data_IF_872480264667
#
_entry.id   IF_872480264667
#
_cell.length_a   1.000
_cell.length_b   1.000
_cell.length_c   1.000
_cell.angle_alpha   90.00
_cell.angle_beta   90.00
_cell.angle_gamma   90.00
#
_symmetry.space_group_name_H-M   'P 1'
#
loop_
_entity.id
_entity.type
_entity.pdbx_description
1 polymer ?
#
# COMPACT_ATOMS: atom_id res chain seq x y z
N UNK A 1 -25.24 45.88 32.13
CA UNK A 1 -24.67 44.78 32.71
C UNK A 1 -24.30 44.81 34.14
N UNK A 2 -24.57 43.79 34.67
CA UNK A 2 -24.31 43.00 35.98
C UNK A 2 -23.14 43.13 36.88
N UNK A 3 -22.51 43.09 37.78
CA UNK A 3 -20.86 42.59 38.08
C UNK A 3 -21.00 41.20 37.77
N UNK A 4 -21.24 40.23 37.42
CA UNK A 4 -21.08 39.08 37.65
C UNK A 4 -20.27 39.01 36.30
N UNK A 5 -21.63 39.13 35.18
CA UNK A 5 -20.87 39.21 33.94
C UNK A 5 -19.69 40.34 33.34
N UNK A 6 -19.67 41.40 34.19
CA UNK A 6 -18.11 42.29 34.15
C UNK A 6 -17.15 41.35 34.26
N UNK A 7 -17.39 40.39 35.34
CA UNK A 7 -16.08 39.63 36.09
C UNK A 7 -15.76 38.52 35.31
N UNK A 8 -16.85 38.13 34.35
CA UNK A 8 -16.84 36.75 33.65
C UNK A 8 -16.34 37.15 32.39
N UNK A 9 -16.26 38.45 31.88
CA UNK A 9 -15.63 38.69 30.79
C UNK A 9 -14.38 39.69 30.64
N UNK A 10 -13.84 40.11 31.93
CA UNK A 10 -12.93 40.90 32.23
C UNK A 10 -11.50 40.69 31.76
N UNK A 11 -11.13 39.33 31.78
CA UNK A 11 -10.17 38.78 30.94
C UNK A 11 -9.93 39.47 29.44
N UNK A 12 -11.31 38.51 28.80
CA UNK A 12 -11.24 38.89 27.47
C UNK A 12 -11.60 40.36 26.57
N UNK A 13 -11.95 40.61 27.97
CA UNK A 13 -11.94 42.39 27.78
C UNK A 13 -10.65 42.86 27.24
N UNK A 14 -9.29 42.46 28.41
CA UNK A 14 -8.18 42.81 28.45
C UNK A 14 -7.53 42.50 27.24
N UNK A 15 -7.84 41.19 27.01
CA UNK A 15 -7.19 40.33 25.62
C UNK A 15 -7.63 41.21 24.25
N UNK A 16 -8.89 42.08 24.61
CA UNK A 16 -9.48 42.45 23.67
C UNK A 16 -10.36 41.41 22.66
N UNK A 17 -10.86 40.84 22.87
CA UNK A 17 -11.28 39.06 22.85
C UNK A 17 -12.86 39.77 22.43
N UNK A 18 -13.50 40.73 22.90
CA UNK A 18 -15.13 41.11 22.92
C UNK A 18 -15.44 42.12 21.96
N UNK A 19 -16.43 42.17 21.64
CA UNK A 19 -17.03 42.92 20.68
C UNK A 19 -16.78 44.06 20.95
N UNK A 20 -16.83 45.20 20.14
CA UNK A 20 -16.65 46.91 20.42
C UNK A 20 -18.14 47.61 20.91
N UNK A 21 -19.50 46.26 20.49
CA UNK A 21 -20.30 46.86 21.10
C UNK A 21 -20.58 46.51 22.59
N UNK A 22 -20.09 45.41 23.07
CA UNK A 22 -19.67 45.05 24.24
C UNK A 22 -18.51 45.54 25.45
N UNK A 23 -17.39 45.87 24.48
CA UNK A 23 -16.30 47.34 24.99
C UNK A 23 -16.67 48.40 25.75
N UNK A 24 -17.72 49.10 25.03
CA UNK A 24 -18.41 50.25 25.23
C UNK A 24 -19.25 49.85 26.56
N UNK A 25 -20.27 48.67 26.77
CA UNK A 25 -20.76 48.60 28.07
C UNK A 25 -19.79 48.21 29.18
N UNK A 26 -18.66 47.67 29.09
CA UNK A 26 -17.79 47.09 30.18
C UNK A 26 -16.88 47.92 30.61
N UNK A 27 -16.69 49.02 29.72
CA UNK A 27 -16.15 50.17 30.43
C UNK A 27 -16.59 50.66 30.74
N UNK A 28 -18.10 51.41 30.32
CA UNK A 28 -19.03 52.10 31.19
C UNK A 28 -19.44 51.61 32.71
N UNK A 29 -19.29 50.46 32.61
CA UNK A 29 -19.60 49.45 34.21
C UNK A 29 -18.48 49.51 35.11
N UNK A 30 -17.41 49.20 34.30
CA UNK A 30 -15.86 49.37 35.75
C UNK A 30 -16.14 51.18 35.48
N UNK A 31 -16.42 52.10 34.76
CA UNK A 31 -16.52 53.46 35.09
C UNK A 31 -17.25 54.23 36.23
N UNK A 32 -18.37 52.93 36.34
CA UNK A 32 -19.12 53.55 37.13
C UNK A 32 -19.53 52.59 38.79
N UNK A 33 -18.89 51.08 38.74
CA UNK A 33 -19.12 50.24 39.86
C UNK A 33 -17.52 50.35 40.34
N UNK A 34 -17.13 50.84 41.67
CA UNK A 34 -16.07 50.98 42.27
C UNK A 34 -15.58 49.71 41.85
N UNK A 35 -16.27 48.51 43.01
CA UNK A 35 -16.04 47.00 42.90
C UNK A 35 -15.28 46.57 41.80
N UNK A 36 -15.91 46.90 41.04
CA UNK A 36 -15.12 46.03 39.03
C UNK A 36 -14.24 46.62 39.07
N UNK A 37 -14.14 48.08 38.75
CA UNK A 37 -12.69 49.33 38.78
C UNK A 37 -11.70 48.49 39.94
N UNK A 38 -11.54 48.21 40.93
CA UNK A 38 -10.54 47.53 42.03
C UNK A 38 -10.38 46.41 40.78
N UNK A 39 -11.08 45.24 40.87
CA UNK A 39 -10.57 44.35 40.44
C UNK A 39 -9.87 44.31 39.41
N UNK A 40 -10.69 45.03 38.37
CA UNK A 40 -9.97 45.68 36.95
C UNK A 40 -8.53 46.00 37.08
N UNK A 41 -8.29 47.02 37.89
CA UNK A 41 -6.98 47.39 38.73
C UNK A 41 -6.19 46.73 38.87
N UNK A 42 -6.19 45.79 39.84
CA UNK A 42 -5.52 44.34 40.30
C UNK A 42 -5.49 43.70 39.27
N UNK A 43 -6.33 42.99 38.49
CA UNK A 43 -5.91 42.66 37.08
C UNK A 43 -4.97 42.82 36.15
N UNK A 44 -4.97 44.23 36.19
CA UNK A 44 -4.09 44.58 35.20
C UNK A 44 -2.80 44.98 35.65
N UNK A 45 -2.31 45.00 37.03
CA UNK A 45 -1.05 45.31 38.03
C UNK A 45 -0.56 43.45 38.07
N UNK A 46 -1.49 42.68 37.86
CA UNK A 46 -0.48 41.61 37.62
C UNK A 46 -0.52 41.11 36.12
N UNK A 47 -0.92 41.34 35.27
CA UNK A 47 -0.79 41.95 33.76
C UNK A 47 0.51 42.36 33.47
N UNK A 48 0.65 43.97 34.08
CA UNK A 48 2.24 44.43 34.29
C UNK A 48 2.76 43.82 34.49
N UNK A 49 2.85 43.26 35.92
CA UNK A 49 4.16 42.54 36.07
C UNK A 49 4.73 41.84 35.50
N UNK A 50 3.33 41.00 34.72
CA UNK A 50 3.99 39.73 33.92
C UNK A 50 5.30 40.33 32.67
N UNK A 51 4.33 41.15 31.71
CA UNK A 51 4.79 42.26 30.55
C UNK A 51 6.12 42.77 30.94
N UNK A 52 6.69 43.20 32.65
CA UNK A 52 7.45 43.87 32.55
C UNK A 52 8.68 42.93 33.11
N UNK A 53 8.40 42.09 33.18
CA UNK A 53 9.42 41.00 34.00
C UNK A 53 9.75 39.44 33.54
N UNK A 54 8.77 39.53 32.14
CA UNK A 54 9.02 38.90 31.16
C UNK A 54 10.85 38.91 30.73
N UNK A 55 11.68 38.06 30.63
CA UNK A 55 12.92 38.01 29.81
C UNK A 55 12.51 37.60 28.44
N UNK A 56 12.75 38.63 27.25
CA UNK A 56 12.93 38.55 26.13
C UNK A 56 13.38 37.24 25.72
N UNK A 57 13.01 36.63 24.77
CA UNK A 57 13.69 35.29 24.41
C UNK A 57 13.88 35.56 22.74
N UNK A 58 15.59 36.17 23.04
CA UNK A 58 16.43 35.68 21.93
C UNK A 58 15.66 34.63 20.87
N UNK A 59 15.00 34.63 19.68
CA UNK A 59 14.61 33.49 18.59
C UNK A 59 15.85 33.34 17.94
N UNK A 60 16.57 32.55 17.82
CA UNK A 60 17.91 32.47 17.12
C UNK A 60 17.67 32.52 15.30
N UNK A 61 18.45 32.86 14.42
CA UNK A 61 18.48 32.72 13.49
C UNK A 61 17.78 31.14 12.99
N UNK A 62 18.52 30.31 13.66
CA UNK A 62 18.16 28.81 13.30
C UNK A 62 16.58 28.54 13.73
N UNK A 63 16.41 29.06 14.52
CA UNK A 63 14.27 28.97 15.29
C UNK A 63 13.64 29.86 14.15
N UNK A 64 13.87 30.90 13.46
CA UNK A 64 13.45 31.68 11.87
C UNK A 64 13.22 30.48 10.90
N UNK A 65 14.40 30.00 10.90
CA UNK A 65 14.75 29.13 9.79
C UNK A 65 13.53 27.69 10.03
N UNK A 66 13.23 27.03 11.10
CA UNK A 66 12.71 26.45 11.41
C UNK A 66 11.07 26.54 11.04
N UNK A 67 10.87 27.89 11.74
CA UNK A 67 9.16 28.13 11.45
C UNK A 67 9.03 28.41 10.01
N UNK A 68 9.84 29.11 8.85
CA UNK A 68 9.64 29.41 7.87
C UNK A 68 9.52 28.31 6.56
N UNK A 69 10.32 26.82 7.27
CA UNK A 69 10.27 26.00 6.70
C UNK A 69 9.04 24.81 6.90
N UNK A 70 7.96 25.44 7.87
CA UNK A 70 7.23 24.79 8.29
C UNK A 70 5.71 25.59 7.95
N UNK A 71 5.93 26.90 7.58
CA UNK A 71 4.92 27.77 7.39
C UNK A 71 5.17 28.30 5.84
N UNK A 72 6.11 27.50 5.11
CA UNK A 72 6.64 27.45 3.76
C UNK A 72 5.52 27.33 3.14
N UNK A 73 4.95 28.26 2.02
CA UNK A 73 3.58 28.09 1.27
C UNK A 73 3.41 26.73 1.12
N UNK A 74 2.22 26.49 1.40
CA UNK A 74 1.43 24.67 1.02
C UNK A 74 1.91 24.39 -0.28
N UNK A 75 2.71 24.08 -0.79
CA UNK A 75 3.08 23.61 -2.65
C UNK A 75 2.07 23.18 -2.93
N UNK A 76 1.70 24.16 -3.53
CA UNK A 76 0.42 24.60 -4.85
C UNK A 76 0.97 23.85 -5.96
N UNK A 77 0.09 22.91 -6.17
CA UNK A 77 0.58 21.99 -7.50
C UNK A 77 0.64 22.73 -8.73
N UNK A 78 2.20 22.42 -9.13
CA UNK A 78 2.86 23.00 -10.10
C UNK A 78 1.87 23.36 -11.55
N UNK A 79 1.76 24.46 -12.26
CA UNK A 79 0.85 24.40 -13.33
C UNK A 79 1.59 23.62 -14.32
N UNK A 80 2.87 23.38 -14.29
CA UNK A 80 3.80 22.16 -14.98
C UNK A 80 3.07 20.26 -14.50
N UNK A 81 2.87 20.23 -13.45
CA UNK A 81 2.08 19.25 -12.91
C UNK A 81 1.45 18.65 -13.58
N UNK A 82 0.35 19.82 -13.72
CA UNK A 82 -0.59 19.71 -14.16
C UNK A 82 -1.10 19.43 -15.60
N UNK A 83 -0.15 19.64 -16.35
CA UNK A 83 -0.14 19.52 -17.77
C UNK A 83 1.32 18.56 -18.19
N UNK A 84 2.16 18.27 -17.60
CA UNK A 84 2.74 17.31 -17.71
C UNK A 84 2.00 15.39 -17.31
N UNK A 85 1.01 15.90 -16.29
CA UNK A 85 0.22 14.10 -16.66
C UNK A 85 -1.00 14.21 -16.91
N UNK A 86 -1.35 15.16 -17.68
CA UNK A 86 -2.87 14.93 -18.52
C UNK A 86 -2.04 14.82 -19.85
N UNK A 87 -1.13 15.21 -20.66
CA UNK A 87 -0.85 15.04 -21.90
C UNK A 87 0.13 13.75 -22.27
N UNK A 88 0.46 12.87 -21.13
CA UNK A 88 0.97 11.69 -21.37
C UNK A 88 0.57 10.70 -21.01
N UNK A 89 -1.07 10.90 -20.47
CA UNK A 89 -1.81 9.85 -19.98
C UNK A 89 -2.37 9.03 -21.35
N UNK A 90 -2.61 9.51 -22.76
CA UNK A 90 -2.72 8.50 -24.18
C UNK A 90 -1.77 7.86 -24.34
N UNK A 91 -0.86 8.96 -24.63
CA UNK A 91 0.64 8.00 -24.79
C UNK A 91 0.77 6.81 -24.32
N UNK A 92 1.05 6.71 -22.96
CA UNK A 92 1.55 5.65 -21.72
C UNK A 92 0.70 4.99 -22.06
N UNK A 93 -0.66 4.66 -22.13
CA UNK A 93 -1.77 3.72 -22.48
C UNK A 93 -1.36 3.09 -23.73
N UNK A 94 -1.42 3.50 -24.90
CA UNK A 94 -1.09 3.09 -25.75
C UNK A 94 -0.05 1.88 -26.19
N UNK A 95 1.02 2.61 -25.42
CA UNK A 95 2.23 1.88 -25.36
C UNK A 95 2.31 0.69 -24.48
N UNK A 96 1.98 0.98 -22.99
CA UNK A 96 0.61 -0.22 -22.21
C UNK A 96 0.54 -1.43 -23.10
N UNK A 97 -0.69 -0.70 -23.70
CA UNK A 97 -1.69 -2.10 -24.45
C UNK A 97 -0.84 -2.54 -25.44
N UNK A 98 0.26 -2.10 -26.32
CA UNK A 98 1.06 -2.67 -27.51
C UNK A 98 2.31 -3.33 -26.58
N UNK A 99 2.71 -3.44 -25.55
CA UNK A 99 3.50 -4.34 -25.09
C UNK A 99 2.31 -5.66 -24.80
N UNK A 100 1.51 -5.04 -23.86
CA UNK A 100 0.82 -6.61 -23.73
C UNK A 100 0.44 -7.50 -24.91
N UNK A 101 -0.14 -6.63 -25.58
CA UNK A 101 -0.58 -7.39 -27.39
C UNK A 101 0.69 -8.43 -27.37
N UNK A 102 2.10 -7.60 -27.54
CA UNK A 102 3.11 -8.32 -28.37
C UNK A 102 3.82 -9.72 -27.06
N UNK A 103 3.75 -8.93 -25.98
CA UNK A 103 3.79 -10.24 -24.77
C UNK A 103 3.06 -11.23 -25.20
N UNK A 104 1.88 -11.03 -25.02
CA UNK A 104 0.56 -11.90 -25.23
C UNK A 104 0.83 -12.65 -26.57
N UNK A 105 0.91 -12.34 -27.48
CA UNK A 105 1.33 -12.65 -28.87
C UNK A 105 2.36 -13.69 -28.71
N UNK A 106 3.78 -12.81 -28.11
CA UNK A 106 4.72 -14.04 -27.74
C UNK A 106 4.90 -15.62 -26.57
N UNK A 107 4.02 -15.41 -25.81
CA UNK A 107 3.12 -15.92 -25.15
C UNK A 107 2.94 -16.86 -25.80
N UNK A 108 1.90 -16.96 -26.64
CA UNK A 108 0.81 -17.68 -27.13
C UNK A 108 1.63 -18.30 -28.09
N UNK A 109 3.03 -18.14 -29.54
CA UNK A 109 3.67 -18.61 -30.08
C UNK A 109 4.35 -19.66 -29.06
N UNK A 110 4.82 -19.40 -27.74
CA UNK A 110 5.53 -20.13 -27.29
C UNK A 110 4.88 -21.29 -26.91
N UNK A 111 3.70 -21.43 -26.74
CA UNK A 111 2.12 -22.16 -26.01
C UNK A 111 2.20 -22.85 -27.05
N UNK A 112 2.44 -22.55 -28.63
CA UNK A 112 1.90 -23.25 -29.55
C UNK A 112 3.04 -24.39 -29.74
N UNK A 113 4.17 -23.78 -29.57
CA UNK A 113 5.45 -24.66 -29.93
C UNK A 113 5.50 -25.44 -28.55
N UNK A 114 5.28 -25.37 -27.54
CA UNK A 114 5.23 -27.09 -26.64
C UNK A 114 4.31 -27.91 -26.79
N UNK A 115 2.94 -27.18 -26.71
CA UNK A 115 2.04 -27.70 -27.23
C UNK A 115 1.92 -29.08 -28.24
N UNK A 116 2.90 -28.47 -29.44
CA UNK A 116 3.41 -29.07 -30.75
C UNK A 116 4.13 -29.98 -30.42
N UNK A 117 5.48 -29.80 -29.91
CA UNK A 117 6.53 -30.76 -28.94
C UNK A 117 5.38 -31.78 -28.66
N UNK A 118 4.81 -31.37 -27.19
CA UNK A 118 3.97 -32.53 -26.69
C UNK A 118 3.28 -33.70 -27.21
N UNK A 119 2.42 -33.30 -28.20
CA UNK A 119 1.80 -33.96 -29.11
C UNK A 119 2.81 -35.06 -29.95
N UNK A 120 3.24 -34.14 -30.68
CA UNK A 120 4.41 -35.21 -31.17
C UNK A 120 4.67 -36.46 -30.65
N UNK A 121 5.51 -35.97 -29.49
CA UNK A 121 6.17 -36.83 -28.39
C UNK A 121 5.72 -37.32 -28.26
N UNK A 122 3.83 -37.47 -27.15
CA UNK A 122 3.02 -38.76 -27.38
C UNK A 122 2.15 -39.60 -28.06
N UNK A 123 2.07 -38.64 -29.22
CA UNK A 123 2.20 -39.88 -30.79
C UNK A 123 3.23 -40.71 -30.86
N UNK A 124 4.30 -40.53 -30.79
CA UNK A 124 5.20 -41.30 -31.03
C UNK A 124 5.50 -42.45 -30.01
N UNK A 125 5.17 -41.73 -28.50
CA UNK A 125 5.59 -42.90 -27.56
C UNK A 125 4.51 -43.52 -27.62
N UNK A 126 3.34 -43.31 -28.02
CA UNK A 126 1.64 -44.27 -28.04
C UNK A 126 1.86 -45.52 -29.43
N UNK A 127 2.69 -45.06 -30.48
CA UNK A 127 3.11 -46.07 -31.48
C UNK A 127 4.01 -46.87 -31.06
N UNK A 128 5.09 -46.60 -30.57
CA UNK A 128 6.28 -47.37 -29.63
C UNK A 128 5.35 -48.29 -28.74
N UNK A 129 4.70 -47.80 -28.00
CA UNK A 129 3.89 -48.79 -27.06
C UNK A 129 2.97 -50.13 -27.52
N UNK A 130 1.98 -49.51 -28.57
CA UNK A 130 1.53 -50.72 -28.91
C UNK A 130 1.94 -51.62 -30.03
N UNK A 131 3.63 -50.95 -30.76
CA UNK A 131 4.24 -51.71 -31.61
C UNK A 131 5.00 -53.13 -30.65
N UNK A 132 4.94 -52.72 -29.49
CA UNK A 132 5.91 -53.45 -28.28
C UNK A 132 4.86 -54.01 -27.68
N UNK A 133 3.41 -53.72 -27.48
CA UNK A 133 2.47 -54.71 -26.58
C UNK A 133 2.10 -55.57 -27.90
N UNK A 134 1.98 -55.17 -29.56
CA UNK A 134 1.39 -56.16 -30.35
C UNK A 134 2.53 -57.17 -30.47
N UNK A 135 3.76 -56.94 -30.87
CA UNK A 135 4.98 -58.13 -30.15
C UNK A 135 5.06 -59.35 -29.28
N UNK A 136 4.73 -58.62 -28.32
CA UNK A 136 3.86 -59.64 -27.12
C UNK A 136 3.03 -60.56 -27.66
N UNK A 137 2.35 -59.94 -27.68
CA UNK A 137 1.01 -60.83 -28.40
C UNK A 137 1.36 -61.62 -29.05
N UNK A 138 1.98 -61.47 -30.38
CA UNK A 138 2.26 -62.31 -31.31
C UNK A 138 3.01 -63.38 -30.38
N UNK A 139 4.35 -63.48 -29.69
CA UNK A 139 5.08 -64.06 -28.86
C UNK A 139 4.41 -65.03 -27.80
N UNK A 140 3.04 -64.45 -27.56
CA UNK A 140 2.78 -64.71 -26.40
C UNK A 140 1.65 -65.94 -27.29
N UNK A 141 1.38 -66.11 -28.03
CA UNK A 141 0.62 -67.01 -28.89
C UNK A 141 0.96 -67.92 -29.51
N UNK A 142 2.13 -67.56 -29.71
CA UNK A 142 3.35 -69.02 -30.51
C UNK A 142 4.21 -70.12 -29.49
N UNK A 143 4.33 -69.26 -28.15
CA UNK A 143 4.57 -70.21 -27.04
C UNK A 143 3.29 -70.50 -26.06
N UNK A 144 2.84 -72.03 -25.87
CA UNK A 144 1.87 -72.31 -25.36
C UNK A 144 2.65 -71.78 -23.57
N UNK A 145 1.53 -71.32 -22.94
CA UNK A 145 1.24 -71.64 -21.58
C UNK A 145 2.80 -72.48 -20.34
N UNK A 146 3.57 -70.96 -20.52
CA UNK A 146 4.92 -70.98 -19.62
C UNK A 146 4.75 -69.71 -19.12
N UNK A 147 3.94 -69.96 -17.32
CA UNK A 147 4.49 -69.26 -16.26
C UNK A 147 4.54 -67.84 -16.41
N UNK A 148 3.15 -67.32 -15.91
CA UNK A 148 3.14 -65.89 -15.28
C UNK A 148 4.65 -65.36 -14.31
N UNK A 149 5.47 -65.10 -15.08
CA UNK A 149 6.86 -64.44 -14.49
C UNK A 149 7.11 -63.30 -14.66
N UNK A 150 6.38 -62.05 -13.44
CA UNK A 150 6.49 -61.14 -13.42
C UNK A 150 7.50 -60.20 -13.76
N UNK A 151 7.52 -60.03 -15.37
CA UNK A 151 8.37 -59.17 -16.09
C UNK A 151 7.89 -57.63 -15.84
N UNK A 152 8.25 -57.19 -14.82
CA UNK A 152 8.59 -56.10 -14.83
C UNK A 152 9.15 -55.22 -15.87
N UNK A 153 7.83 -55.29 -16.99
CA UNK A 153 7.61 -53.73 -17.63
C UNK A 153 7.40 -52.52 -16.61
N UNK A 154 8.68 -52.31 -15.78
CA UNK A 154 9.45 -50.84 -15.65
C UNK A 154 9.64 -50.69 -16.71
N UNK A 155 8.55 -49.74 -17.51
CA UNK A 155 8.87 -49.16 -18.88
C UNK A 155 9.98 -47.85 -18.11
N UNK A 156 11.04 -47.78 -17.96
CA UNK A 156 11.92 -46.85 -17.32
C UNK A 156 11.77 -45.80 -18.20
N UNK A 157 10.89 -46.08 -19.49
CA UNK A 157 10.59 -44.58 -20.83
C UNK A 157 9.34 -44.31 -20.15
N UNK A 158 8.70 -44.50 -18.75
CA UNK A 158 7.32 -44.54 -19.34
C UNK A 158 7.44 -42.76 -18.14
N UNK A 159 6.95 -41.55 -18.54
CA UNK A 159 7.35 -40.75 -17.98
C UNK A 159 6.67 -40.28 -17.26
N UNK A 160 5.29 -40.89 -16.68
CA UNK A 160 4.20 -40.96 -15.68
C UNK A 160 4.28 -42.05 -14.47
N UNK A 161 5.55 -42.53 -14.51
CA UNK A 161 5.92 -43.54 -13.33
C UNK A 161 7.13 -42.79 -12.81
N UNK A 162 6.48 -41.47 -11.96
CA UNK A 162 7.66 -41.25 -10.55
C UNK A 162 8.35 -42.59 -9.99
N UNK A 163 9.37 -43.27 -10.65
CA UNK A 163 10.02 -44.59 -10.03
C UNK A 163 10.89 -43.67 -8.50
N UNK A 164 9.54 -43.48 -7.61
CA UNK A 164 10.31 -43.01 -6.26
C UNK A 164 11.82 -44.55 -5.55
N UNK A 165 12.58 -44.04 -5.47
CA UNK A 165 13.89 -44.95 -5.40
C UNK A 165 13.93 -45.38 -4.12
N UNK A 166 12.80 -46.14 -3.04
CA UNK A 166 13.19 -47.07 -2.03
C UNK A 166 11.89 -47.95 -1.77
N UNK A 167 12.53 -48.75 -2.24
CA UNK A 167 12.19 -50.44 -2.12
C UNK A 167 11.97 -50.89 -0.62
N UNK A 168 12.50 -49.65 0.21
CA UNK A 168 12.69 -50.22 1.98
C UNK A 168 11.66 -49.97 2.36
N UNK A 169 10.84 -49.25 1.91
CA UNK A 169 9.67 -48.69 2.99
C UNK A 169 7.77 -49.17 2.32
N UNK A 170 8.16 -50.53 1.85
CA UNK A 170 6.82 -50.71 2.17
C UNK A 170 6.35 -51.71 3.23
N UNK A 171 5.16 -50.93 3.96
CA UNK A 171 4.73 -51.60 5.53
C UNK A 171 3.97 -52.81 5.36
N UNK A 172 3.75 -53.26 3.95
CA UNK A 172 2.99 -54.25 3.80
C UNK A 172 3.40 -56.11 3.19
N UNK A 173 4.66 -55.70 3.44
CA UNK A 173 5.78 -56.33 3.18
C UNK A 173 6.09 -57.51 4.85
N UNK A 174 5.22 -58.42 5.30
CA UNK A 174 5.28 -59.18 6.41
C UNK A 174 5.41 -60.74 5.24
#
# INVERSE_FOLDING_TARGET
>A
MDCRKCAEDMTAFMDGEISPSHTALMQSHIDACPACAEEYASLRKAADLVQNHHRYVDLTPGSWNLLHARIGPESRPSIFDFFLIRRWSPVMAMALAGLALIFGLWSYHRYQESERALRSYMAEYIRVREARTQAYHLTSTREGRARFEYLDLRDEENPFVVVHGTTEDNPFRK
#
